data_IF_644592663875
#
_entry.id   IF_644592663875
#
_cell.length_a   1.000
_cell.length_b   1.000
_cell.length_c   1.000
_cell.angle_alpha   90.00
_cell.angle_beta   90.00
_cell.angle_gamma   90.00
#
_symmetry.space_group_name_H-M   'P 1'
#
loop_
_entity.id
_entity.type
_entity.pdbx_description
1 polymer ?
#
# COMPACT_ATOMS: atom_id res chain seq x y z
N UNK A 1 71.31 -110.46 61.60
CA UNK A 1 69.78 -109.82 59.79
C UNK A 1 68.39 -110.02 60.38
N UNK A 2 67.97 -108.78 59.94
CA UNK A 2 66.66 -108.22 60.19
C UNK A 2 65.98 -107.08 59.27
N UNK A 3 65.84 -107.87 58.02
CA UNK A 3 65.36 -106.86 57.26
C UNK A 3 64.39 -105.21 57.53
N UNK A 4 64.92 -104.23 56.84
CA UNK A 4 64.73 -102.67 57.41
C UNK A 4 62.59 -102.62 56.61
N UNK A 5 62.08 -102.33 57.63
CA UNK A 5 60.51 -101.82 57.22
C UNK A 5 60.95 -100.98 56.32
N UNK A 6 59.85 -100.82 55.41
CA UNK A 6 59.55 -99.34 53.90
C UNK A 6 58.52 -98.61 54.74
N UNK A 7 59.37 -97.22 54.91
CA UNK A 7 58.08 -96.62 55.14
C UNK A 7 58.25 -95.49 53.86
N UNK A 8 57.57 -95.83 53.05
CA UNK A 8 57.09 -94.15 51.86
C UNK A 8 56.12 -93.13 52.10
N UNK A 9 57.19 -92.36 52.66
CA UNK A 9 55.99 -91.13 52.85
C UNK A 9 54.29 -91.33 51.98
N UNK A 10 53.27 -90.99 52.75
CA UNK A 10 52.03 -90.91 51.79
C UNK A 10 52.12 -89.78 50.44
N UNK A 11 51.59 -89.77 49.37
CA UNK A 11 51.73 -89.14 48.53
C UNK A 11 50.39 -87.92 49.57
N UNK A 12 51.01 -86.72 48.68
CA UNK A 12 50.13 -85.61 48.81
C UNK A 12 48.72 -86.25 47.77
N UNK A 13 47.53 -85.70 48.67
CA UNK A 13 46.48 -85.87 48.31
C UNK A 13 45.30 -84.72 49.08
N UNK A 14 44.20 -85.07 48.49
CA UNK A 14 42.91 -84.07 49.20
C UNK A 14 43.38 -83.70 50.49
N UNK A 15 42.75 -85.22 51.11
CA UNK A 15 42.99 -85.21 52.75
C UNK A 15 44.16 -85.17 53.19
N UNK A 16 45.12 -84.96 52.82
CA UNK A 16 46.70 -84.83 53.44
C UNK A 16 47.91 -83.22 52.03
N UNK A 17 47.67 -82.74 53.05
CA UNK A 17 49.01 -81.90 52.66
C UNK A 17 48.20 -80.96 51.31
N UNK A 18 47.23 -80.75 51.14
CA UNK A 18 46.42 -80.44 49.55
C UNK A 18 47.06 -79.26 49.50
N UNK A 19 47.38 -79.43 47.54
CA UNK A 19 47.79 -78.14 47.29
C UNK A 19 46.72 -77.20 47.07
N UNK A 20 44.88 -77.11 47.09
CA UNK A 20 44.25 -76.32 46.79
C UNK A 20 44.09 -75.59 47.52
N UNK A 21 43.39 -74.29 47.11
CA UNK A 21 43.27 -73.27 47.85
C UNK A 21 42.23 -73.46 49.29
N UNK A 22 42.34 -73.16 50.09
CA UNK A 22 41.02 -73.94 51.16
C UNK A 22 39.56 -73.51 50.52
N UNK A 23 38.69 -74.46 50.59
CA UNK A 23 37.58 -74.01 50.07
C UNK A 23 37.01 -74.09 48.56
N UNK A 24 38.19 -74.43 47.85
CA UNK A 24 38.22 -74.88 46.18
C UNK A 24 37.66 -76.55 46.19
N UNK A 25 37.41 -76.91 45.45
CA UNK A 25 37.08 -78.31 45.57
C UNK A 25 38.14 -79.24 45.17
N UNK A 26 39.01 -79.86 45.44
CA UNK A 26 39.72 -80.86 45.28
C UNK A 26 39.71 -82.36 44.87
N UNK A 27 40.17 -82.84 44.26
CA UNK A 27 39.97 -84.24 43.37
C UNK A 27 41.17 -84.95 43.28
N UNK A 28 41.23 -86.18 43.67
CA UNK A 28 42.69 -86.62 43.46
C UNK A 28 42.53 -87.41 42.61
N UNK A 29 43.66 -87.65 41.36
CA UNK A 29 44.10 -88.12 40.35
C UNK A 29 45.76 -89.10 40.25
N UNK A 30 45.54 -90.04 39.29
CA UNK A 30 46.67 -90.55 39.20
C UNK A 30 48.05 -89.72 39.28
N UNK A 31 47.66 -87.87 38.80
CA UNK A 31 49.05 -87.40 38.32
C UNK A 31 48.80 -86.40 39.88
N UNK A 32 48.59 -86.79 40.63
CA UNK A 32 48.36 -85.89 42.22
C UNK A 32 46.91 -85.10 42.26
N UNK A 33 47.01 -84.71 43.06
CA UNK A 33 45.76 -83.30 43.31
C UNK A 33 45.51 -82.31 42.10
N UNK A 34 44.16 -82.72 41.77
CA UNK A 34 43.47 -81.37 41.16
C UNK A 34 42.52 -80.87 41.56
N UNK A 35 42.62 -79.07 41.88
CA UNK A 35 41.93 -78.16 42.07
C UNK A 35 40.83 -77.67 40.92
N UNK A 36 39.65 -77.42 41.77
CA UNK A 36 38.74 -77.10 41.01
C UNK A 36 38.53 -75.52 40.96
N UNK A 37 36.85 -74.77 40.68
CA UNK A 37 37.26 -73.53 40.63
C UNK A 37 36.96 -73.14 42.03
N UNK A 38 37.74 -71.58 42.04
CA UNK A 38 38.16 -70.79 43.58
C UNK A 38 36.34 -71.00 44.26
N UNK A 39 36.60 -70.71 45.62
CA UNK A 39 35.06 -70.33 46.08
C UNK A 39 34.64 -69.10 45.82
N UNK A 40 33.33 -69.22 45.98
CA UNK A 40 32.36 -68.09 45.57
C UNK A 40 32.75 -66.68 46.18
N UNK A 41 33.05 -65.87 44.89
CA UNK A 41 33.36 -64.52 45.20
C UNK A 41 34.56 -64.41 45.20
N UNK A 42 35.65 -65.58 44.69
CA UNK A 42 37.17 -65.35 44.14
C UNK A 42 37.31 -65.90 43.07
N UNK A 43 38.60 -65.57 42.30
CA UNK A 43 38.70 -66.24 40.84
C UNK A 43 40.72 -66.28 40.98
N UNK A 44 40.52 -67.69 40.44
CA UNK A 44 42.01 -68.18 39.77
C UNK A 44 41.71 -69.49 39.31
N UNK A 45 42.53 -70.50 39.50
CA UNK A 45 43.07 -71.83 38.98
C UNK A 45 42.33 -72.44 40.39
N UNK A 46 42.33 -72.60 41.19
CA UNK A 46 42.02 -73.28 42.64
C UNK A 46 42.93 -73.67 42.92
N UNK A 47 44.56 -73.47 43.17
CA UNK A 47 45.39 -73.49 44.05
C UNK A 47 45.60 -72.09 44.53
N UNK A 48 45.74 -70.96 43.41
CA UNK A 48 45.65 -69.46 44.04
C UNK A 48 44.64 -69.11 43.71
N UNK A 49 43.50 -68.65 44.91
CA UNK A 49 42.26 -67.69 44.66
C UNK A 49 42.46 -66.90 45.39
N UNK A 50 41.86 -65.71 44.67
CA UNK A 50 42.18 -63.81 45.11
C UNK A 50 40.68 -63.92 44.75
N UNK A 51 40.28 -62.83 46.70
CA UNK A 51 38.55 -62.11 46.65
C UNK A 51 38.74 -61.17 45.09
N UNK A 52 37.09 -61.38 44.57
CA UNK A 52 36.91 -60.85 43.48
C UNK A 52 36.19 -59.44 43.90
N UNK A 53 37.20 -58.29 43.59
CA UNK A 53 36.86 -56.80 44.52
C UNK A 53 35.34 -56.61 43.64
N UNK A 54 34.29 -56.27 44.38
CA UNK A 54 33.01 -56.00 43.79
C UNK A 54 32.75 -54.58 44.38
N UNK A 55 31.81 -53.76 43.80
CA UNK A 55 31.45 -52.48 44.19
C UNK A 55 30.81 -51.99 45.40
N UNK A 56 30.38 -53.31 45.80
CA UNK A 56 30.42 -53.18 47.69
C UNK A 56 31.57 -52.67 48.50
N UNK A 57 32.81 -53.39 48.12
CA UNK A 57 34.09 -52.76 48.46
C UNK A 57 34.17 -51.51 48.65
N UNK A 58 33.50 -50.76 47.87
CA UNK A 58 33.61 -49.05 47.40
C UNK A 58 35.23 -48.76 46.75
N UNK A 59 35.36 -49.84 45.69
CA UNK A 59 36.47 -49.16 44.95
C UNK A 59 37.10 -48.08 44.05
N UNK A 60 35.58 -47.46 43.84
CA UNK A 60 35.58 -46.48 42.67
C UNK A 60 36.06 -44.83 43.68
N UNK A 61 36.46 -43.93 43.02
CA UNK A 61 36.15 -42.82 43.87
C UNK A 61 34.97 -42.02 44.38
N UNK A 62 34.56 -41.45 45.42
CA UNK A 62 33.56 -40.60 45.78
C UNK A 62 32.65 -40.12 44.75
N UNK A 63 31.57 -41.02 43.95
CA UNK A 63 31.00 -40.11 43.07
C UNK A 63 30.73 -40.70 41.88
N UNK A 64 31.82 -41.63 41.71
CA UNK A 64 31.76 -42.30 40.91
C UNK A 64 31.39 -43.12 40.58
N UNK A 65 30.33 -43.91 39.31
CA UNK A 65 29.38 -44.77 39.53
C UNK A 65 30.59 -46.02 39.25
N UNK A 66 29.92 -47.04 40.14
CA UNK A 66 30.38 -48.23 39.78
C UNK A 66 29.64 -49.50 39.76
N UNK A 67 29.97 -50.47 38.42
CA UNK A 67 29.30 -51.71 38.06
C UNK A 67 30.27 -52.93 38.36
N UNK A 68 29.41 -53.64 38.59
CA UNK A 68 30.23 -55.01 38.68
C UNK A 68 29.71 -55.89 37.28
N UNK A 69 31.12 -56.51 37.61
CA UNK A 69 31.10 -57.26 36.16
C UNK A 69 31.53 -58.48 36.16
N UNK A 70 31.62 -59.58 35.79
CA UNK A 70 32.04 -60.71 36.12
C UNK A 70 32.86 -61.42 36.67
N UNK A 71 34.06 -60.44 36.58
CA UNK A 71 35.54 -60.72 36.91
C UNK A 71 36.19 -59.11 38.03
N UNK A 72 35.20 -58.82 38.08
CA UNK A 72 35.49 -57.41 39.25
C UNK A 72 34.57 -56.49 39.08
N UNK A 73 35.00 -55.39 38.83
CA UNK A 73 34.15 -53.70 39.09
C UNK A 73 34.62 -53.44 38.07
N UNK A 74 34.28 -52.42 37.42
CA UNK A 74 34.79 -51.08 36.57
C UNK A 74 33.76 -49.81 37.43
N UNK A 75 35.07 -48.78 37.45
CA UNK A 75 34.59 -47.17 37.59
C UNK A 75 33.77 -46.84 36.46
N UNK A 76 33.32 -45.74 36.39
CA UNK A 76 32.84 -44.73 35.86
C UNK A 76 33.75 -43.82 34.94
N UNK A 77 33.33 -42.60 34.72
CA UNK A 77 34.37 -41.27 34.21
C UNK A 77 34.25 -41.15 36.23
N UNK A 78 35.28 -40.10 36.03
CA UNK A 78 35.54 -38.93 37.68
C UNK A 78 34.08 -38.33 37.15
N UNK A 79 34.02 -37.29 38.13
CA UNK A 79 32.81 -36.67 38.84
C UNK A 79 33.62 -34.92 38.01
N UNK A 80 32.53 -34.20 37.66
CA UNK A 80 33.11 -32.86 37.04
C UNK A 80 34.14 -32.46 38.02
N UNK A 81 35.06 -31.86 37.40
CA UNK A 81 36.46 -30.95 38.25
C UNK A 81 37.14 -31.93 38.62
N UNK A 82 37.57 -33.18 38.24
CA UNK A 82 38.66 -34.13 38.68
C UNK A 82 39.01 -34.85 37.20
N UNK A 83 39.65 -35.47 37.30
CA UNK A 83 40.63 -36.48 35.98
C UNK A 83 40.97 -37.57 36.43
N UNK A 84 40.95 -38.90 35.97
CA UNK A 84 41.88 -40.07 36.20
C UNK A 84 40.82 -41.13 35.49
N UNK A 85 41.11 -42.39 36.34
CA UNK A 85 40.69 -43.68 35.82
C UNK A 85 39.40 -44.10 36.43
N UNK A 86 38.52 -43.42 37.21
CA UNK A 86 37.78 -43.77 38.32
C UNK A 86 37.88 -44.26 39.50
N UNK A 87 38.87 -44.92 39.64
CA UNK A 87 39.18 -45.20 41.04
C UNK A 87 40.13 -44.42 41.56
N UNK A 88 41.01 -43.58 40.98
CA UNK A 88 41.75 -42.36 41.28
C UNK A 88 41.08 -41.23 40.60
N UNK A 89 40.84 -40.24 41.46
CA UNK A 89 40.51 -39.39 40.73
C UNK A 89 41.03 -37.99 41.21
N UNK A 90 41.87 -37.35 40.47
CA UNK A 90 42.41 -36.38 41.05
C UNK A 90 41.70 -34.93 40.53
N UNK A 91 42.07 -33.80 41.73
CA UNK A 91 41.56 -32.63 41.43
C UNK A 91 42.18 -31.91 39.97
N UNK A 92 41.71 -31.09 38.57
CA UNK A 92 42.16 -30.61 38.00
C UNK A 92 42.17 -29.04 38.61
N UNK A 93 44.34 -29.03 38.46
CA UNK A 93 43.95 -27.85 38.95
C UNK A 93 43.83 -26.84 38.56
N UNK A 94 43.57 -26.78 37.01
CA UNK A 94 42.95 -25.48 36.72
C UNK A 94 41.64 -26.29 35.73
N UNK A 95 40.58 -26.35 36.20
CA UNK A 95 39.41 -27.11 35.52
C UNK A 95 38.97 -26.44 34.27
N UNK A 96 39.66 -24.98 34.10
CA UNK A 96 39.31 -24.59 32.50
C UNK A 96 39.87 -24.96 31.43
N UNK A 97 41.11 -25.96 31.71
CA UNK A 97 41.65 -26.69 31.16
C UNK A 97 40.92 -27.59 29.91
N UNK A 98 39.53 -27.81 30.83
CA UNK A 98 38.58 -28.82 29.58
C UNK A 98 37.58 -28.09 28.88
N UNK A 99 37.34 -26.76 28.63
CA UNK A 99 37.28 -25.66 27.92
C UNK A 99 34.88 -26.00 28.41
N UNK A 100 34.94 -25.87 29.36
CA UNK A 100 33.81 -26.32 30.02
C UNK A 100 32.22 -24.79 29.73
N UNK A 101 33.34 -24.34 29.52
CA UNK A 101 32.32 -22.79 28.93
C UNK A 101 32.33 -23.02 27.43
N UNK A 102 31.07 -22.06 26.80
CA UNK A 102 30.89 -21.80 25.33
C UNK A 102 32.00 -21.14 25.00
N UNK A 103 32.16 -21.63 23.49
CA UNK A 103 33.13 -20.72 23.02
C UNK A 103 33.86 -19.64 23.18
N UNK A 104 34.88 -18.75 23.31
CA UNK A 104 35.05 -17.51 23.21
C UNK A 104 34.13 -17.41 24.66
N UNK A 105 33.81 -17.47 25.46
CA UNK A 105 33.45 -17.66 26.78
C UNK A 105 34.38 -17.69 28.00
N UNK A 106 34.74 -16.54 28.82
CA UNK A 106 36.29 -16.46 29.88
C UNK A 106 35.37 -17.69 30.98
N UNK A 107 36.54 -18.79 31.02
CA UNK A 107 36.40 -19.55 32.04
C UNK A 107 36.90 -18.85 33.48
N UNK A 108 36.44 -18.73 34.60
CA UNK A 108 36.87 -18.43 35.68
C UNK A 108 36.29 -19.15 36.97
N UNK A 109 37.41 -19.62 37.22
CA UNK A 109 38.08 -21.19 38.63
C UNK A 109 37.85 -20.68 39.49
N UNK A 110 37.00 -21.08 40.38
CA UNK A 110 35.75 -20.64 41.74
C UNK A 110 36.49 -21.88 42.84
N UNK A 111 36.04 -21.91 44.03
CA UNK A 111 37.09 -22.28 45.28
C UNK A 111 35.68 -23.32 45.72
N UNK A 112 34.73 -23.19 44.83
CA UNK A 112 33.56 -23.98 45.17
C UNK A 112 33.15 -25.05 44.39
N UNK A 113 32.13 -26.16 44.64
CA UNK A 113 32.10 -26.89 43.28
C UNK A 113 30.73 -25.96 42.55
N UNK A 114 30.99 -26.03 41.39
CA UNK A 114 31.60 -26.97 39.91
C UNK A 114 33.02 -26.70 39.96
N UNK A 115 33.44 -25.55 40.85
CA UNK A 115 34.92 -25.48 40.78
C UNK A 115 35.20 -24.12 39.44
N UNK A 116 34.51 -24.11 38.86
CA UNK A 116 34.68 -22.97 37.69
C UNK A 116 33.15 -22.52 37.37
N UNK A 117 32.76 -20.86 37.19
CA UNK A 117 32.17 -20.41 36.39
C UNK A 117 32.23 -19.52 35.26
N UNK A 118 31.37 -19.86 34.16
CA UNK A 118 31.42 -19.28 32.94
C UNK A 118 30.81 -17.76 32.98
N UNK A 119 31.50 -16.76 32.32
CA UNK A 119 31.35 -15.29 32.44
C UNK A 119 29.70 -15.22 31.53
N UNK A 120 29.69 -14.10 30.60
CA UNK A 120 28.46 -14.12 29.94
C UNK A 120 28.95 -14.54 28.63
N UNK A 121 27.49 -15.20 28.14
CA UNK A 121 27.96 -15.78 26.40
C UNK A 121 28.53 -14.04 25.40
N UNK A 122 28.80 -14.73 24.37
CA UNK A 122 29.16 -13.40 23.57
C UNK A 122 27.93 -12.37 22.87
N UNK A 123 28.32 -11.51 22.62
CA UNK A 123 27.45 -10.32 21.72
C UNK A 123 27.22 -11.11 21.08
N UNK A 124 25.46 -11.10 20.73
CA UNK A 124 24.51 -11.59 19.75
C UNK A 124 23.68 -12.92 20.07
N UNK A 125 24.68 -13.45 21.60
CA UNK A 125 23.98 -14.83 22.39
C UNK A 125 23.60 -14.32 23.61
N UNK A 126 22.28 -15.57 24.31
CA UNK A 126 21.80 -15.14 25.62
C UNK A 126 22.15 -17.04 26.07
N UNK A 127 21.50 -16.85 27.56
CA UNK A 127 22.62 -18.22 27.88
C UNK A 127 23.21 -17.94 29.14
N UNK A 128 23.49 -18.67 29.59
CA UNK A 128 24.37 -19.16 31.23
C UNK A 128 26.03 -19.41 31.05
N UNK A 129 26.61 -18.40 29.79
CA UNK A 129 27.90 -18.84 29.61
C UNK A 129 28.40 -20.52 29.24
N UNK A 130 27.46 -21.53 29.67
CA UNK A 130 28.05 -22.65 29.51
C UNK A 130 27.12 -23.33 27.96
N UNK A 131 25.99 -22.80 28.04
CA UNK A 131 25.07 -23.14 26.72
C UNK A 131 24.55 -21.59 26.52
N UNK A 132 25.28 -21.10 25.05
CA UNK A 132 24.57 -20.14 24.66
C UNK A 132 23.83 -20.28 23.09
N UNK A 133 23.00 -19.28 23.14
CA UNK A 133 22.22 -19.90 21.99
C UNK A 133 21.95 -18.35 21.52
N UNK A 134 22.09 -18.23 20.16
CA UNK A 134 21.75 -16.79 19.46
C UNK A 134 20.45 -16.45 19.52
N UNK A 135 20.48 -14.82 19.58
CA UNK A 135 19.25 -13.94 19.95
C UNK A 135 18.65 -13.99 18.68
N UNK A 136 17.65 -14.23 18.35
CA UNK A 136 16.56 -13.69 17.04
C UNK A 136 16.69 -12.29 17.15
N UNK A 137 17.41 -11.14 17.16
CA UNK A 137 17.46 -9.76 16.99
C UNK A 137 16.01 -8.83 16.21
N UNK A 138 15.75 -9.99 15.22
CA UNK A 138 14.86 -9.39 14.22
C UNK A 138 13.04 -9.89 15.17
N UNK A 139 13.31 -10.62 15.66
CA UNK A 139 12.36 -10.77 16.82
C UNK A 139 11.90 -9.98 17.95
N UNK A 140 13.01 -9.91 18.61
CA UNK A 140 13.25 -9.29 20.20
C UNK A 140 13.07 -7.85 19.77
N UNK A 141 13.85 -7.09 18.90
CA UNK A 141 14.28 -5.71 18.99
C UNK A 141 13.41 -4.88 17.60
N UNK A 142 13.14 -5.91 16.64
CA UNK A 142 12.92 -4.55 15.37
C UNK A 142 13.58 -3.88 14.39
N UNK A 143 14.95 -4.13 14.79
CA UNK A 143 15.94 -3.29 13.89
C UNK A 143 15.73 -2.46 12.43
N UNK A 144 14.87 -3.12 12.12
CA UNK A 144 14.76 -2.55 10.44
C UNK A 144 13.75 -1.32 10.12
N UNK A 145 13.95 -1.00 9.43
CA UNK A 145 12.67 0.03 8.84
C UNK A 145 11.38 -0.53 9.08
N UNK A 146 10.40 -0.27 9.23
CA UNK A 146 8.75 -0.85 8.71
C UNK A 146 8.74 -0.90 6.94
N UNK A 147 8.40 -1.92 6.78
CA UNK A 147 8.26 -2.95 5.51
C UNK A 147 9.78 -3.56 5.11
N UNK A 148 10.84 -3.07 5.81
CA UNK A 148 12.06 -3.61 5.09
C UNK A 148 12.33 -5.32 5.62
N UNK A 149 12.71 -6.22 5.34
CA UNK A 149 12.88 -7.74 5.71
C UNK A 149 13.98 -7.81 6.36
N UNK A 150 13.88 -7.96 7.80
CA UNK A 150 14.89 -8.71 8.89
C UNK A 150 15.41 -10.07 8.36
N UNK A 151 16.60 -9.98 8.66
CA UNK A 151 17.28 -11.62 8.14
C UNK A 151 17.91 -11.44 9.68
N UNK A 152 18.21 -13.09 10.54
CA UNK A 152 18.84 -13.04 11.25
C UNK A 152 19.75 -13.93 11.18
N UNK A 153 21.12 -13.46 11.88
CA UNK A 153 22.85 -13.67 11.59
C UNK A 153 23.01 -14.75 12.68
N UNK A 154 23.61 -15.29 12.73
CA UNK A 154 24.62 -15.84 13.49
C UNK A 154 26.32 -15.67 14.09
N UNK A 155 26.42 -14.37 14.24
CA UNK A 155 26.13 -13.98 15.49
C UNK A 155 24.87 -12.71 14.66
N UNK A 156 24.12 -12.12 15.16
CA UNK A 156 23.49 -10.65 14.45
C UNK A 156 22.02 -10.83 13.64
N UNK A 157 22.54 -9.55 12.82
CA UNK A 157 21.47 -9.31 12.20
C UNK A 157 21.71 -8.71 11.16
N UNK A 158 20.88 -8.46 9.80
CA UNK A 158 21.10 -8.03 8.68
C UNK A 158 19.34 -7.08 8.00
N UNK A 159 19.47 -5.73 8.32
CA UNK A 159 18.65 -5.39 7.73
C UNK A 159 18.48 -5.28 5.68
N UNK A 160 17.57 -5.70 5.04
CA UNK A 160 18.03 -5.44 3.69
C UNK A 160 17.94 -3.95 3.35
N UNK A 161 18.12 -3.61 2.03
CA UNK A 161 17.62 -1.71 1.82
C UNK A 161 16.84 -1.60 1.83
N UNK A 162 16.08 0.24 1.79
CA UNK A 162 15.39 0.44 1.68
C UNK A 162 14.33 0.15 1.21
N UNK A 163 12.78 0.49 1.30
CA UNK A 163 11.76 -0.03 0.13
C UNK A 163 12.07 0.87 -1.03
N UNK A 164 11.37 0.41 -2.39
CA UNK A 164 11.05 1.67 -3.37
C UNK A 164 10.66 2.83 -2.96
N UNK A 165 11.06 4.16 -3.53
CA UNK A 165 10.80 5.64 -3.10
C UNK A 165 11.46 6.25 -1.73
N UNK A 166 12.26 5.41 -1.08
CA UNK A 166 13.20 5.25 0.39
C UNK A 166 14.85 5.28 -0.40
N UNK A 167 15.52 5.93 0.49
CA UNK A 167 17.15 5.89 0.56
C UNK A 167 17.31 5.44 1.79
N UNK A 168 18.44 5.10 2.10
CA UNK A 168 19.16 4.65 3.61
C UNK A 168 20.23 3.82 3.54
N UNK A 169 21.20 3.68 4.46
CA UNK A 169 21.91 2.82 4.47
C UNK A 169 21.71 1.48 5.00
N UNK A 170 22.05 0.32 4.50
CA UNK A 170 21.79 -1.00 4.96
C UNK A 170 22.42 -1.12 6.33
N UNK A 171 21.71 -1.51 7.44
CA UNK A 171 21.94 -1.47 8.44
C UNK A 171 22.15 -3.08 9.19
N UNK A 172 23.20 -3.13 10.12
CA UNK A 172 23.21 -4.44 10.34
C UNK A 172 23.95 -4.23 11.95
N UNK A 173 24.42 -5.35 12.43
CA UNK A 173 24.95 -5.37 14.22
C UNK A 173 24.83 -6.91 14.79
N UNK A 174 25.54 -6.75 15.88
CA UNK A 174 25.30 -7.72 16.79
C UNK A 174 24.66 -7.46 18.12
N UNK A 175 23.89 -8.10 18.78
CA UNK A 175 23.34 -8.11 19.77
C UNK A 175 22.04 -6.72 19.78
N UNK A 176 20.94 -6.80 21.03
CA UNK A 176 20.32 -5.76 21.10
C UNK A 176 20.48 -4.69 21.86
N UNK A 177 21.45 -4.18 22.28
CA UNK A 177 22.40 -3.34 22.99
C UNK A 177 22.24 -2.06 21.60
N UNK A 178 22.77 -2.23 20.55
CA UNK A 178 23.17 -1.28 19.27
C UNK A 178 21.43 -1.18 18.93
N UNK A 179 20.70 -1.77 19.35
CA UNK A 179 19.53 -1.62 18.57
C UNK A 179 18.66 -0.59 19.13
N UNK A 180 19.02 -0.70 20.40
CA UNK A 180 18.67 0.34 21.35
C UNK A 180 18.89 1.65 21.49
N UNK A 181 19.62 2.29 20.72
CA UNK A 181 20.53 3.06 20.38
C UNK A 181 20.28 3.96 19.18
N UNK A 182 20.47 2.74 17.65
CA UNK A 182 20.17 2.60 16.37
C UNK A 182 19.32 1.71 15.71
N UNK A 183 18.54 2.42 14.92
CA UNK A 183 17.54 1.52 14.09
C UNK A 183 17.91 1.82 12.73
N UNK A 184 17.36 0.86 11.13
CA UNK A 184 17.58 1.54 10.50
C UNK A 184 16.78 2.82 10.19
N UNK A 185 17.11 3.70 9.26
CA UNK A 185 16.45 5.04 8.99
C UNK A 185 16.60 5.02 7.54
N UNK A 186 15.11 5.06 6.98
CA UNK A 186 14.97 5.22 5.44
C UNK A 186 14.52 6.42 5.62
N UNK A 187 14.62 7.50 4.77
CA UNK A 187 14.34 8.60 4.07
C UNK A 187 13.59 8.66 2.66
N UNK A 188 12.49 9.31 2.44
CA UNK A 188 11.74 9.56 1.58
C UNK A 188 12.46 9.92 0.35
N UNK A 189 12.33 9.62 -0.34
CA UNK A 189 13.25 10.17 -1.93
C UNK A 189 12.04 11.01 -2.31
N UNK A 190 12.64 12.45 -2.46
CA UNK A 190 11.70 13.08 -3.18
C UNK A 190 11.97 13.43 -4.56
N UNK A 191 11.57 12.48 -5.47
CA UNK A 191 11.61 12.35 -6.43
C UNK A 191 11.02 13.86 -7.62
N UNK A 192 10.24 14.82 -6.91
CA UNK A 192 10.13 16.12 -7.71
C UNK A 192 11.35 16.79 -7.65
N UNK A 193 12.39 16.28 -6.90
CA UNK A 193 13.53 17.24 -7.55
C UNK A 193 14.26 16.94 -8.62
N UNK A 194 14.21 16.12 -8.80
CA UNK A 194 14.88 15.47 -10.07
C UNK A 194 13.74 15.39 -11.11
N UNK A 195 13.42 16.55 -12.30
CA UNK A 195 12.82 16.59 -13.50
C UNK A 195 11.57 16.53 -13.37
N UNK A 196 11.02 16.99 -12.53
CA UNK A 196 10.04 17.80 -11.71
C UNK A 196 9.40 16.15 -11.60
N UNK A 197 9.87 15.09 -11.30
CA UNK A 197 9.31 13.56 -11.09
C UNK A 197 8.63 12.99 -12.21
N UNK A 198 8.91 13.93 -13.84
CA UNK A 198 8.36 13.12 -15.15
C UNK A 198 7.25 13.52 -14.88
N UNK A 199 6.75 13.89 -14.09
CA UNK A 199 5.33 14.79 -14.56
C UNK A 199 5.20 16.17 -15.58
N UNK A 200 4.49 16.33 -16.19
CA UNK A 200 4.47 17.44 -17.37
C UNK A 200 4.93 18.51 -16.58
N UNK A 201 5.65 19.34 -17.70
CA UNK A 201 5.88 20.51 -17.65
C UNK A 201 5.59 21.86 -16.92
N UNK A 202 3.94 21.85 -16.95
CA UNK A 202 3.05 22.74 -16.65
C UNK A 202 2.23 21.86 -15.68
N UNK A 203 2.91 20.83 -14.75
CA UNK A 203 1.94 20.44 -13.36
C UNK A 203 2.97 20.24 -12.57
N UNK A 204 2.27 20.37 -11.51
CA UNK A 204 2.92 20.57 -10.10
C UNK A 204 2.91 18.93 -9.33
N UNK A 205 4.93 19.04 -9.30
CA UNK A 205 5.03 17.35 -8.60
C UNK A 205 4.53 17.59 -7.01
N UNK A 206 3.98 16.72 -6.77
CA UNK A 206 3.67 16.47 -5.22
C UNK A 206 4.59 15.36 -4.51
N UNK A 207 5.08 16.12 -3.83
CA UNK A 207 6.26 14.67 -3.26
C UNK A 207 4.65 14.10 -1.72
N UNK A 208 5.16 12.81 -1.72
CA UNK A 208 4.30 11.77 -0.80
C UNK A 208 5.52 11.38 -0.10
N UNK A 209 5.04 10.42 0.99
CA UNK A 209 5.47 9.63 1.72
C UNK A 209 5.92 8.35 1.13
N UNK A 210 6.89 7.51 0.52
CA UNK A 210 7.55 6.83 -0.42
C UNK A 210 6.98 6.13 -1.72
N UNK A 211 6.76 7.90 -2.45
CA UNK A 211 6.35 8.07 -3.59
C UNK A 211 6.14 9.39 -4.30
N UNK A 212 5.96 10.01 -5.03
CA UNK A 212 5.28 11.36 -5.31
C UNK A 212 4.06 11.07 -6.19
N UNK A 213 3.14 12.26 -6.57
CA UNK A 213 1.98 11.97 -7.67
C UNK A 213 2.03 13.59 -8.58
N UNK A 214 1.47 13.05 -10.09
CA UNK A 214 1.91 15.09 -10.46
C UNK A 214 0.36 15.40 -10.01
N UNK A 215 0.22 16.59 -9.55
CA UNK A 215 -0.61 17.65 -9.35
C UNK A 215 -1.42 18.11 -10.24
N UNK A 216 -2.05 19.09 -9.60
CA UNK A 216 -3.08 20.21 -11.07
C UNK A 216 -1.77 20.49 -12.10
N UNK A 217 -2.31 21.18 -13.07
CA UNK A 217 -1.88 21.83 -14.01
C UNK A 217 -1.75 23.51 -13.34
N UNK A 218 -0.74 24.07 -13.32
CA UNK A 218 -0.14 25.76 -13.32
C UNK A 218 -1.18 26.02 -13.83
N UNK A 219 -1.18 27.29 -12.47
CA UNK A 219 -2.47 28.81 -13.45
C UNK A 219 -2.16 28.73 -14.72
N UNK A 220 -2.81 28.81 -15.52
CA UNK A 220 -3.14 29.20 -16.50
C UNK A 220 -3.02 27.83 -17.99
N UNK A 221 -2.99 26.85 -17.46
CA UNK A 221 -3.03 25.27 -18.02
C UNK A 221 -3.96 24.75 -17.48
N UNK A 222 -4.54 24.26 -18.26
CA UNK A 222 -6.23 22.85 -17.96
C UNK A 222 -5.52 21.51 -19.17
N UNK A 223 -5.73 20.66 -18.31
CA UNK A 223 -5.05 18.98 -18.80
C UNK A 223 -5.21 18.06 -18.20
N UNK A 224 -4.39 16.69 -17.91
CA UNK A 224 -4.43 15.65 -17.35
C UNK A 224 -2.81 15.66 -16.96
N UNK A 225 -2.57 15.80 -15.55
CA UNK A 225 -1.28 15.78 -15.23
C UNK A 225 -0.38 14.77 -15.60
N UNK A 226 -0.72 13.74 -16.21
CA UNK A 226 0.27 12.57 -16.39
C UNK A 226 0.50 12.78 -18.05
N UNK A 227 -0.73 13.43 -18.82
CA UNK A 227 -0.82 13.23 -20.28
C UNK A 227 -0.41 14.55 -20.93
N UNK A 228 -0.28 15.62 -20.70
CA UNK A 228 0.48 17.15 -20.63
C UNK A 228 -0.59 18.34 -20.45
N UNK A 229 -0.42 19.14 -19.96
CA UNK A 229 -1.00 20.32 -19.62
C UNK A 229 -0.91 21.22 -20.78
N UNK A 230 -1.84 21.82 -21.44
CA UNK A 230 -2.11 23.00 -22.31
C UNK A 230 -2.34 24.06 -21.91
N UNK A 231 -1.73 25.48 -22.83
CA UNK A 231 -2.07 26.64 -22.14
C UNK A 231 -4.03 27.22 -22.15
N UNK A 232 -4.37 27.95 -21.11
CA UNK A 232 -5.70 27.88 -21.22
C UNK A 232 -5.88 29.45 -22.43
N UNK A 233 -5.44 29.15 -23.43
CA UNK A 233 -5.61 30.16 -24.27
C UNK A 233 -7.07 30.77 -24.41
N UNK A 234 -7.73 30.30 -23.57
CA UNK A 234 -9.66 30.98 -23.32
C UNK A 234 -9.56 31.72 -22.18
N UNK A 235 -8.47 32.33 -21.31
CA UNK A 235 -8.44 33.35 -20.32
C UNK A 235 -8.40 34.50 -21.25
N UNK A 236 -9.30 35.68 -20.81
CA UNK A 236 -9.54 36.71 -21.86
C UNK A 236 -8.27 37.41 -20.48
N UNK A 237 -7.56 39.23 -20.84
CA UNK A 237 -6.74 39.79 -20.26
C UNK A 237 -6.76 40.07 -18.90
N UNK A 238 -8.23 40.01 -18.64
CA UNK A 238 -8.42 40.25 -17.01
C UNK A 238 -8.01 39.31 -16.03
N UNK A 239 -7.61 38.25 -16.54
CA UNK A 239 -7.28 36.76 -16.03
C UNK A 239 -8.72 36.03 -14.74
N UNK A 240 -9.60 36.41 -15.22
CA UNK A 240 -10.87 35.80 -15.08
C UNK A 240 -11.94 35.16 -16.01
N UNK A 241 -12.21 36.09 -16.96
CA UNK A 241 -12.74 35.38 -18.15
C UNK A 241 -12.33 34.41 -18.94
N UNK A 242 -13.39 33.62 -18.85
CA UNK A 242 -12.75 31.92 -19.74
C UNK A 242 -14.20 31.72 -20.70
N UNK A 243 -13.56 32.08 -22.21
CA UNK A 243 -14.28 31.78 -22.92
C UNK A 243 -14.87 30.12 -23.85
N UNK A 244 -15.68 30.55 -24.56
CA UNK A 244 -15.90 29.17 -25.42
C UNK A 244 -14.58 28.94 -26.24
N UNK A 245 -14.26 27.41 -26.84
CA UNK A 245 -12.92 27.55 -27.70
C UNK A 245 -13.35 28.39 -29.37
N UNK A 246 -14.91 28.42 -29.20
CA UNK A 246 -15.54 28.63 -30.73
C UNK A 246 -15.86 30.23 -30.32
N UNK A 247 -15.46 31.27 -29.16
CA UNK A 247 -15.57 32.13 -29.02
C UNK A 247 -14.08 32.82 -29.02
N UNK A 248 -14.40 34.75 -28.92
CA UNK A 248 -12.89 35.58 -28.54
C UNK A 248 -13.60 36.38 -27.37
N UNK A 249 -12.68 36.98 -26.80
CA UNK A 249 -12.74 38.21 -25.29
C UNK A 249 -13.21 39.51 -26.22
N UNK A 250 -14.06 40.29 -25.94
CA UNK A 250 -13.99 40.99 -26.48
C UNK A 250 -14.09 42.31 -24.76
N UNK A 251 -13.61 43.78 -24.76
CA UNK A 251 -13.27 44.50 -24.22
C UNK A 251 -14.23 45.26 -23.71
N UNK A 252 -14.93 45.31 -22.60
CA UNK A 252 -16.17 46.11 -22.36
C UNK A 252 -15.75 47.56 -21.65
N UNK A 253 -14.80 47.00 -20.62
CA UNK A 253 -14.58 48.36 -20.15
C UNK A 253 -12.94 48.37 -19.73
N UNK A 254 -12.78 49.16 -18.66
CA UNK A 254 -11.27 48.39 -18.18
C UNK A 254 -11.14 47.40 -17.27
N UNK A 255 -10.06 46.81 -17.27
CA UNK A 255 -10.28 45.12 -17.52
C UNK A 255 -11.40 44.21 -17.14
N UNK A 256 -12.38 44.84 -18.36
CA UNK A 256 -13.56 43.87 -18.15
C UNK A 256 -13.77 43.54 -19.09
N UNK A 257 -14.29 42.01 -19.36
CA UNK A 257 -14.33 41.11 -20.44
C UNK A 257 -15.40 40.18 -21.11
N UNK A 258 -16.15 40.08 -22.08
CA UNK A 258 -17.31 39.69 -22.04
C UNK A 258 -16.46 38.27 -23.56
N UNK A 259 -17.42 37.44 -23.13
CA UNK A 259 -17.41 36.50 -24.72
C UNK A 259 -17.84 36.55 -25.53
N UNK A 260 -17.52 36.24 -26.91
CA UNK A 260 -18.47 36.00 -28.36
C UNK A 260 -18.00 35.37 -29.11
N UNK A 261 -19.34 34.42 -29.60
CA UNK A 261 -18.88 33.74 -30.17
C UNK A 261 -17.99 34.18 -31.89
N UNK A 262 -17.60 33.13 -32.37
CA UNK A 262 -17.29 33.10 -33.71
C UNK A 262 -18.09 33.45 -34.89
N UNK A 263 -17.79 34.03 -35.83
CA UNK A 263 -18.65 33.51 -37.15
C UNK A 263 -18.85 32.58 -37.69
N UNK A 264 -19.84 31.78 -37.71
CA UNK A 264 -20.50 30.39 -38.02
C UNK A 264 -20.87 30.03 -36.46
N UNK A 265 -21.29 30.70 -35.20
CA UNK A 265 -20.96 30.10 -33.71
C UNK A 265 -22.10 30.76 -33.62
N UNK A 266 -23.31 30.71 -32.04
CA UNK A 266 -24.54 31.10 -31.71
C UNK A 266 -24.09 30.68 -30.41
N UNK A 267 -24.45 31.37 -29.73
CA UNK A 267 -24.81 31.17 -27.67
C UNK A 267 -24.22 32.30 -26.73
N UNK A 268 -24.10 32.25 -25.84
CA UNK A 268 -24.11 33.24 -24.88
C UNK A 268 -22.11 33.42 -24.59
N UNK A 269 -21.49 32.91 -25.84
CA UNK A 269 -20.16 33.48 -25.71
C UNK A 269 -19.27 32.20 -24.86
N UNK A 270 -19.78 31.47 -23.41
CA UNK A 270 -19.63 30.42 -22.68
C UNK A 270 -19.96 29.50 -23.12
N UNK A 271 -20.53 29.46 -23.82
CA UNK A 271 -20.84 28.30 -25.06
C UNK A 271 -21.09 28.15 -25.96
N UNK A 272 -20.60 27.95 -27.49
CA UNK A 272 -21.04 28.60 -28.88
C UNK A 272 -21.21 26.88 -29.80
N UNK A 273 -22.66 27.05 -30.14
CA UNK A 273 -23.29 26.16 -30.94
C UNK A 273 -22.68 26.52 -32.67
N UNK A 274 -23.60 25.57 -33.31
CA UNK A 274 -23.19 25.94 -35.14
C UNK A 274 -24.54 26.97 -35.14
N UNK A 275 -23.79 27.69 -36.25
CA UNK A 275 -24.98 28.65 -36.35
C UNK A 275 -25.09 28.61 -37.88
N UNK A 276 -25.86 27.79 -38.81
CA UNK A 276 -25.99 27.77 -39.68
C UNK A 276 -26.22 29.02 -40.95
N UNK A 277 -27.53 29.68 -40.44
CA UNK A 277 -27.49 31.22 -41.00
C UNK A 277 -27.12 32.52 -40.41
N UNK A 278 -26.13 32.17 -39.57
CA UNK A 278 -25.86 33.50 -39.01
C UNK A 278 -26.10 34.34 -38.42
N UNK A 279 -27.65 34.06 -37.86
CA UNK A 279 -28.75 34.90 -37.29
C UNK A 279 -27.87 35.31 -36.13
N UNK A 280 -27.24 34.38 -35.07
CA UNK A 280 -26.62 34.68 -33.67
C UNK A 280 -27.62 33.97 -32.63
N UNK A 281 -28.77 33.10 -33.16
CA UNK A 281 -29.37 31.64 -32.81
C UNK A 281 -28.39 30.54 -32.91
N UNK A 282 -28.36 29.19 -32.19
CA UNK A 282 -27.65 28.39 -32.29
C UNK A 282 -28.95 27.00 -32.76
N UNK A 283 -28.27 26.46 -34.03
CA UNK A 283 -28.65 25.61 -34.61
C UNK A 283 -29.57 24.09 -33.55
N UNK A 284 -29.20 23.99 -32.49
CA UNK A 284 -29.52 23.37 -31.33
C UNK A 284 -29.25 23.88 -29.72
N UNK A 285 -30.47 23.29 -28.67
CA UNK A 285 -30.11 23.94 -27.62
C UNK A 285 -28.85 23.65 -26.85
N UNK A 286 -28.00 24.43 -26.43
CA UNK A 286 -26.74 25.04 -25.78
C UNK A 286 -26.99 24.50 -24.20
N UNK A 287 -25.65 24.03 -23.03
CA UNK A 287 -26.12 23.83 -22.55
C UNK A 287 -26.15 25.36 -21.56
N UNK A 288 -26.99 25.98 -21.37
CA UNK A 288 -27.35 27.41 -20.74
C UNK A 288 -28.54 27.73 -20.51
N UNK A 289 -29.31 28.51 -19.51
CA UNK A 289 -30.57 29.29 -19.36
C UNK A 289 -30.97 29.91 -20.31
N UNK A 290 -29.82 30.79 -21.17
CA UNK A 290 -29.95 32.09 -21.81
C UNK A 290 -31.27 32.13 -22.96
N UNK A 291 -31.50 33.03 -23.38
CA UNK A 291 -32.23 33.13 -25.02
C UNK A 291 -31.81 32.29 -25.73
N UNK A 292 -30.08 33.08 -25.88
CA UNK A 292 -29.17 33.05 -26.57
C UNK A 292 -28.61 31.60 -27.28
N UNK A 293 -29.27 30.50 -26.00
CA UNK A 293 -28.67 29.61 -26.13
C UNK A 293 -29.99 28.54 -26.23
N UNK A 294 -31.41 28.99 -26.87
CA UNK A 294 -32.19 28.03 -27.27
C UNK A 294 -32.04 27.93 -28.72
N UNK A 295 -32.36 26.70 -29.02
CA UNK A 295 -32.72 26.02 -30.12
C UNK A 295 -32.84 27.09 -31.39
N UNK A 296 -32.75 27.07 -32.25
CA UNK A 296 -33.31 27.75 -33.90
C UNK A 296 -34.35 27.51 -34.08
N UNK A 297 -35.55 27.88 -33.98
CA UNK A 297 -37.00 27.55 -34.69
C UNK A 297 -36.85 27.68 -36.48
N UNK A 298 -35.80 28.46 -37.01
CA UNK A 298 -35.43 28.60 -38.28
C UNK A 298 -34.05 28.23 -38.90
N UNK A 299 -33.61 26.92 -38.67
CA UNK A 299 -31.87 27.01 -38.83
C UNK A 299 -31.18 26.98 -40.14
N UNK A 300 -31.68 27.82 -41.12
CA UNK A 300 -31.59 27.97 -42.68
C UNK A 300 -31.67 29.41 -42.74
N UNK A 301 -32.65 29.99 -42.30
CA UNK A 301 -33.09 31.34 -42.63
C UNK A 301 -33.06 32.16 -41.66
N UNK A 302 -32.06 33.37 -41.35
CA UNK A 302 -32.00 34.08 -40.53
C UNK A 302 -33.22 34.79 -39.92
N UNK A 303 -33.17 34.43 -38.32
CA UNK A 303 -34.54 35.22 -37.62
C UNK A 303 -33.96 34.97 -36.34
N UNK A 304 -33.28 36.56 -36.07
CA UNK A 304 -32.92 36.51 -34.44
C UNK A 304 -33.89 36.52 -33.22
N UNK A 305 -34.99 37.29 -34.05
CA UNK A 305 -36.12 37.66 -32.82
C UNK A 305 -36.89 36.13 -32.43
N UNK A 306 -36.83 35.04 -33.31
CA UNK A 306 -37.24 33.67 -33.14
C UNK A 306 -38.73 33.84 -32.75
N UNK A 307 -39.76 34.66 -33.15
CA UNK A 307 -40.93 34.82 -33.66
C UNK A 307 -41.92 33.28 -34.41
N UNK A 308 -42.64 32.87 -33.51
CA UNK A 308 -43.48 31.66 -33.73
C UNK A 308 -44.59 32.01 -32.91
N UNK A 309 -45.62 32.20 -34.12
CA UNK A 309 -47.25 32.87 -33.64
C UNK A 309 -48.14 32.16 -33.24
N UNK A 310 -48.01 30.68 -33.76
CA UNK A 310 -49.10 29.54 -33.18
C UNK A 310 -48.28 28.54 -32.27
N UNK A 311 -47.09 28.49 -31.90
CA UNK A 311 -46.50 27.59 -31.03
C UNK A 311 -46.17 26.89 -31.56
N UNK A 312 -46.14 26.02 -32.58
CA UNK A 312 -45.91 25.05 -33.00
C UNK A 312 -43.91 24.73 -32.85
N UNK A 313 -43.19 25.56 -32.81
CA UNK A 313 -41.75 25.22 -33.00
C UNK A 313 -41.27 25.72 -34.19
N UNK A 314 -41.58 25.92 -35.23
CA UNK A 314 -41.36 26.14 -36.70
C UNK A 314 -41.01 27.74 -36.76
N UNK A 315 -40.59 28.83 -36.98
CA UNK A 315 -40.69 30.27 -36.71
C UNK A 315 -41.59 30.96 -37.78
N UNK A 316 -41.94 32.12 -37.71
CA UNK A 316 -42.85 32.40 -38.77
C UNK A 316 -41.98 32.71 -39.64
N UNK A 317 -40.33 33.24 -39.66
CA UNK A 317 -39.74 33.35 -41.30
C UNK A 317 -39.66 32.26 -41.87
N UNK A 318 -39.72 30.49 -41.30
CA UNK A 318 -39.50 29.75 -42.13
C UNK A 318 -41.06 28.75 -42.62
N UNK A 319 -42.45 29.60 -41.54
CA UNK A 319 -43.21 28.86 -41.81
C UNK A 319 -43.87 29.24 -43.06
N UNK A 320 -44.98 29.11 -43.67
CA UNK A 320 -45.46 28.94 -45.20
C UNK A 320 -47.14 29.66 -44.52
N UNK A 321 -47.74 29.45 -43.17
CA UNK A 321 -48.27 30.06 -42.45
C UNK A 321 -48.80 29.89 -41.03
N UNK A 322 -47.60 31.41 -40.69
CA UNK A 322 -47.53 31.30 -39.44
C UNK A 322 -48.23 31.09 -38.49
N UNK A 323 -49.55 31.34 -38.74
CA UNK A 323 -50.74 31.37 -37.61
C UNK A 323 -51.60 30.57 -37.38
N UNK A 324 -51.41 29.44 -38.40
CA UNK A 324 -51.89 28.10 -38.58
C UNK A 324 -53.63 28.65 -38.59
N UNK A 325 -54.40 29.33 -39.18
CA UNK A 325 -55.58 29.43 -39.71
C UNK A 325 -55.71 29.28 -40.94
N UNK A 326 -55.08 28.41 -41.42
CA UNK A 326 -55.38 27.85 -42.59
C UNK A 326 -54.79 28.54 -43.92
N UNK A 327 -54.63 30.00 -43.82
CA UNK A 327 -54.50 30.39 -45.09
C UNK A 327 -52.82 31.06 -45.11
N UNK A 328 -52.15 30.57 -46.24
CA UNK A 328 -51.00 31.17 -46.39
C UNK A 328 -50.44 32.65 -46.72
N UNK A 329 -49.42 32.94 -45.52
CA UNK A 329 -49.05 33.83 -45.36
C UNK A 329 -49.26 35.13 -46.68
N UNK A 330 -49.06 34.98 -47.70
CA UNK A 330 -48.75 35.43 -48.67
C UNK A 330 -50.04 35.54 -49.47
N UNK A 331 -51.19 35.11 -48.94
CA UNK A 331 -53.03 35.72 -49.27
C UNK A 331 -53.36 36.12 -48.20
N UNK A 332 -52.90 36.16 -46.98
CA UNK A 332 -53.53 36.14 -45.55
C UNK A 332 -53.28 38.12 -45.30
N UNK A 333 -54.30 38.11 -45.08
CA UNK A 333 -54.44 40.04 -44.48
C UNK A 333 -54.19 40.15 -42.65
N UNK A 334 -53.51 38.92 -42.16
CA UNK A 334 -53.29 38.80 -40.68
C UNK A 334 -52.01 37.84 -40.55
N UNK A 335 -51.38 38.08 -41.08
CA UNK A 335 -49.94 36.71 -41.52
C UNK A 335 -49.41 36.34 -40.10
N UNK A 336 -49.90 36.78 -38.77
CA UNK A 336 -49.33 36.60 -37.52
C UNK A 336 -50.58 36.57 -36.79
N UNK A 337 -51.40 36.44 -37.18
CA UNK A 337 -53.04 36.89 -35.90
C UNK A 337 -54.01 35.96 -36.68
N UNK A 338 -54.18 34.42 -35.60
CA UNK A 338 -55.26 33.83 -36.33
C UNK A 338 -56.55 34.08 -36.62
N UNK A 339 -57.11 34.25 -38.15
CA UNK A 339 -58.16 35.36 -38.86
C UNK A 339 -58.67 34.02 -40.04
N UNK A 340 -59.76 32.95 -39.89
CA UNK A 340 -59.81 32.14 -40.99
C UNK A 340 -61.04 32.92 -41.87
N UNK A 341 -61.64 33.72 -41.25
CA UNK A 341 -62.54 34.59 -41.82
C UNK A 341 -61.98 35.54 -42.76
N UNK A 342 -61.07 36.48 -42.68
CA UNK A 342 -60.44 37.21 -43.62
C UNK A 342 -61.07 38.38 -43.29
N UNK A 343 -62.36 38.74 -42.41
CA UNK A 343 -62.47 40.00 -42.39
C UNK A 343 -61.68 41.41 -42.38
N UNK A 344 -62.10 42.35 -43.21
CA UNK A 344 -61.20 43.49 -43.59
C UNK A 344 -62.69 44.76 -44.10
N UNK A 345 -62.96 45.35 -42.82
CA UNK A 345 -64.36 46.16 -43.26
C UNK A 345 -63.99 47.57 -42.75
N UNK A 346 -63.35 48.15 -43.26
CA UNK A 346 -63.03 49.64 -43.70
C UNK A 346 -64.13 50.43 -44.21
N UNK A 347 -64.54 51.78 -43.41
CA UNK A 347 -65.54 52.59 -44.47
C UNK A 347 -65.26 53.01 -45.38
N UNK A 348 -64.06 53.45 -45.73
CA UNK A 348 -63.67 54.26 -47.48
C UNK A 348 -63.04 52.74 -47.97
N UNK A 349 -62.84 51.60 -47.96
CA UNK A 349 -62.58 50.40 -48.75
C UNK A 349 -61.54 50.00 -47.83
N UNK A 350 -61.51 48.33 -48.18
CA UNK A 350 -60.54 47.93 -47.63
C UNK A 350 -59.11 47.67 -48.23
N UNK A 351 -58.33 47.99 -46.86
CA UNK A 351 -56.72 48.41 -46.73
C UNK A 351 -55.76 47.96 -47.24
N UNK A 352 -56.10 46.65 -46.63
CA UNK A 352 -55.49 45.32 -47.19
C UNK A 352 -54.68 44.90 -45.77
N UNK A 353 -55.46 45.01 -44.58
CA UNK A 353 -55.08 44.51 -43.43
C UNK A 353 -56.29 44.05 -42.46
N UNK A 354 -56.14 43.11 -42.25
CA UNK A 354 -57.85 42.21 -41.35
C UNK A 354 -58.21 42.89 -39.88
N UNK A 355 -59.35 42.51 -39.93
CA UNK A 355 -59.84 43.78 -38.73
C UNK A 355 -59.65 43.06 -37.37
N UNK A 356 -58.52 42.08 -36.98
CA UNK A 356 -58.32 41.42 -35.98
C UNK A 356 -56.50 41.95 -35.86
N UNK A 357 -56.00 42.48 -36.73
CA UNK A 357 -54.31 42.89 -36.58
C UNK A 357 -53.92 44.25 -37.24
N UNK A 358 -55.08 45.33 -37.52
CA UNK A 358 -55.62 46.42 -38.09
C UNK A 358 -55.47 47.36 -36.71
N UNK A 359 -54.62 48.38 -36.59
CA UNK A 359 -55.00 49.39 -35.69
C UNK A 359 -55.95 50.58 -35.40
N UNK A 360 -56.51 50.52 -37.04
CA UNK A 360 -57.86 50.92 -37.08
C UNK A 360 -58.64 50.44 -37.93
N UNK A 361 -59.30 49.72 -36.93
CA UNK A 361 -59.89 48.50 -38.41
C UNK A 361 -61.86 49.69 -38.85
N UNK A 362 -61.68 50.50 -38.99
CA UNK A 362 -62.83 51.31 -39.69
C UNK A 362 -62.25 52.52 -40.62
N UNK A 363 -60.55 52.21 -40.48
CA UNK A 363 -60.02 53.85 -40.81
C UNK A 363 -58.61 53.43 -42.42
N UNK A 364 -59.10 53.10 -43.28
CA UNK A 364 -57.93 52.88 -44.55
C UNK A 364 -57.06 53.60 -43.93
N UNK A 365 -55.74 52.44 -43.79
CA UNK A 365 -54.36 52.97 -42.79
C UNK A 365 -53.22 51.60 -43.39
N UNK A 366 -52.94 51.12 -44.76
CA UNK A 366 -52.68 50.23 -44.91
C UNK A 366 -51.06 50.40 -44.41
N UNK A 367 -50.62 50.95 -44.10
CA UNK A 367 -48.75 51.10 -43.05
C UNK A 367 -49.22 50.87 -41.74
N UNK A 368 -50.46 50.93 -41.17
CA UNK A 368 -50.29 50.77 -39.31
C UNK A 368 -49.31 51.45 -38.85
N UNK A 369 -49.08 52.70 -39.21
CA UNK A 369 -48.01 53.46 -38.22
C UNK A 369 -48.83 53.85 -37.37
N UNK A 370 -48.39 53.67 -36.07
CA UNK A 370 -48.55 53.68 -34.62
C UNK A 370 -46.99 54.94 -33.76
N UNK A 371 -47.23 55.67 -33.71
CA UNK A 371 -45.72 56.60 -33.41
C UNK A 371 -45.75 56.49 -32.18
N UNK A 372 -46.65 56.65 -31.04
CA UNK A 372 -46.49 56.66 -29.77
C UNK A 372 -46.90 55.49 -29.22
N UNK A 373 -47.45 54.17 -29.81
CA UNK A 373 -47.21 52.80 -29.23
C UNK A 373 -48.31 52.45 -28.51
N UNK A 374 -49.73 53.29 -28.58
CA UNK A 374 -50.69 52.64 -27.52
C UNK A 374 -51.74 51.88 -28.43
N UNK A 375 -51.23 51.19 -29.53
CA UNK A 375 -51.86 50.67 -30.22
C UNK A 375 -53.10 50.97 -30.78
N UNK A 376 -53.46 52.22 -30.93
CA UNK A 376 -54.32 53.29 -31.99
C UNK A 376 -52.88 53.33 -33.14
N UNK A 377 -53.55 53.23 -34.32
CA UNK A 377 -52.97 54.14 -35.81
C UNK A 377 -53.34 55.43 -35.66
N UNK A 378 -51.98 56.02 -36.00
CA UNK A 378 -52.07 57.18 -36.36
C UNK A 378 -53.42 58.14 -37.20
N UNK A 379 -53.87 57.08 -38.50
CA UNK A 379 -54.71 57.67 -38.82
C UNK A 379 -56.05 57.44 -38.05
N UNK A 380 -56.68 56.88 -37.08
CA UNK A 380 -57.22 57.02 -36.06
C UNK A 380 -57.45 57.76 -34.71
N UNK A 381 -56.10 57.61 -34.41
CA UNK A 381 -56.01 58.78 -33.22
C UNK A 381 -55.91 59.46 -33.06
N UNK A 382 -56.21 60.04 -31.96
CA UNK A 382 -56.66 61.63 -31.81
C UNK A 382 -55.26 62.02 -31.01
N UNK A 383 -54.32 61.77 -30.32
CA UNK A 383 -52.91 62.39 -29.75
C UNK A 383 -51.78 61.31 -29.90
N UNK A 384 -51.53 61.40 -31.33
CA UNK A 384 -50.26 60.27 -32.11
C UNK A 384 -49.25 60.93 -31.17
N UNK A 385 -48.82 61.71 -30.35
CA UNK A 385 -47.47 61.65 -29.23
C UNK A 385 -47.71 61.57 -28.13
N UNK A 386 -48.82 61.61 -27.33
CA UNK A 386 -49.02 61.06 -26.19
C UNK A 386 -48.71 62.05 -24.93
N UNK A 387 -48.58 63.27 -25.57
CA UNK A 387 -48.45 64.34 -24.41
C UNK A 387 -49.71 64.72 -23.53
N UNK A 388 -50.68 64.09 -23.67
CA UNK A 388 -52.05 63.94 -23.35
C UNK A 388 -52.65 66.11 -24.18
N UNK A 389 -52.19 65.67 -25.28
CA UNK A 389 -53.52 66.62 -25.85
C UNK A 389 -54.04 66.48 -27.46
N UNK A 390 -55.14 66.13 -27.45
CA UNK A 390 -55.90 65.94 -28.47
C UNK A 390 -55.95 66.95 -29.61
N UNK A 391 -55.25 66.56 -30.85
CA UNK A 391 -55.17 66.91 -32.26
C UNK A 391 -56.30 68.06 -32.76
N UNK A 392 -58.02 67.48 -31.69
CA UNK A 392 -59.11 68.04 -32.00
C UNK A 392 -59.48 69.20 -31.17
N UNK A 393 -59.18 70.63 -32.25
CA UNK A 393 -59.86 71.81 -32.15
C UNK A 393 -61.52 71.60 -31.76
#
# INVERSE_FOLDING_TARGET
MVPPVSTTPRPVSCDYESPCYPGAQCQDSARGPICGTCPRGMTGDGRNCLKITTCLDNPCFPGVRCEDHHHGYRCGKCPTGYHGNGERCERRRNICDSRPCYTEVECITTNYPPFFRCGSCPAGFTGNGTSCQDINECEVARPCFPGVRCINLRPGFRCESCPPGYTGSIFEGVGIEMIRNRKQICRDVNECEINNGGCDLHSECINTEGSYRCGPCRNGFVGNETTGCRPSQELCPDMSTICDLNAYCVCISLNDYMCRCRVGWAGNGHNCGLDADSDGVPDKNLNCHEHSCRMDNCPTVPNSGQEDADGDGIGDACDEDADNDGILNSSDNCPSVHNPGQEDNDRDGSDGVGDLCDNCPMVNNPRQWDTDGDGFGDACDDDIDNDGINFSL
#
